data_IF_728464542686
#
_entry.id   IF_728464542686
#
_cell.length_a   1.000
_cell.length_b   1.000
_cell.length_c   1.000
_cell.angle_alpha   90.00
_cell.angle_beta   90.00
_cell.angle_gamma   90.00
#
_symmetry.space_group_name_H-M   'P 1'
#
loop_
_entity.id
_entity.type
_entity.pdbx_description
1 polymer ?
#
# COMPACT_ATOMS: atom_id res chain seq x y z
N UNK A 1 -43.20 -22.46 -56.04
CA UNK A 1 -43.15 -21.03 -55.68
C UNK A 1 -43.64 -20.51 -54.32
N UNK A 2 -42.43 -20.72 -53.55
CA UNK A 2 -41.20 -19.80 -53.53
C UNK A 2 -41.86 -18.21 -53.21
N UNK A 3 -42.04 -18.01 -51.71
CA UNK A 3 -42.27 -16.19 -51.26
C UNK A 3 -42.31 -16.49 -50.12
N UNK A 4 -41.89 -16.01 -48.75
CA UNK A 4 -41.06 -15.16 -48.43
C UNK A 4 -39.95 -15.47 -47.58
N UNK A 5 -38.29 -15.05 -48.08
CA UNK A 5 -37.92 -14.62 -47.01
C UNK A 5 -37.33 -13.20 -46.37
N UNK A 6 -37.46 -12.97 -45.08
CA UNK A 6 -36.81 -11.83 -45.12
C UNK A 6 -37.12 -11.43 -43.37
N UNK A 7 -35.93 -11.73 -42.60
CA UNK A 7 -35.92 -10.10 -41.79
C UNK A 7 -36.85 -10.12 -40.29
N UNK A 8 -36.54 -10.36 -39.03
CA UNK A 8 -36.94 -9.20 -38.45
C UNK A 8 -35.38 -10.00 -37.28
N UNK A 9 -34.52 -9.79 -37.41
CA UNK A 9 -33.50 -9.97 -36.25
C UNK A 9 -33.11 -8.03 -35.91
N UNK A 10 -34.00 -7.68 -34.88
CA UNK A 10 -34.13 -6.39 -34.24
C UNK A 10 -34.83 -6.35 -33.14
N UNK A 11 -35.00 -6.88 -32.12
CA UNK A 11 -35.97 -6.69 -30.80
C UNK A 11 -34.98 -7.66 -29.19
N UNK A 12 -34.24 -7.52 -29.09
CA UNK A 12 -33.82 -8.11 -27.63
C UNK A 12 -32.62 -7.82 -27.28
N UNK A 13 -32.31 -6.57 -27.44
CA UNK A 13 -31.07 -5.73 -27.25
C UNK A 13 -32.24 -4.27 -26.40
N UNK A 14 -32.18 -4.37 -25.13
CA UNK A 14 -32.68 -2.95 -24.49
C UNK A 14 -33.31 -3.80 -22.99
N UNK A 15 -33.13 -4.29 -22.59
CA UNK A 15 -33.62 -4.01 -21.02
C UNK A 15 -32.05 -4.46 -19.89
N UNK A 16 -31.22 -3.12 -20.18
CA UNK A 16 -30.48 -2.56 -19.47
C UNK A 16 -30.82 -2.50 -17.74
N UNK A 17 -30.13 -2.73 -16.89
CA UNK A 17 -29.90 -1.63 -15.76
C UNK A 17 -30.73 -1.86 -14.49
N UNK A 18 -31.01 -2.51 -13.29
CA UNK A 18 -30.17 -1.22 -12.52
C UNK A 18 -30.71 -2.24 -10.71
N UNK A 19 -29.62 -3.37 -10.70
CA UNK A 19 -29.01 -3.59 -9.50
C UNK A 19 -27.59 -3.07 -9.15
N UNK A 20 -27.37 -1.83 -9.35
CA UNK A 20 -25.71 -1.57 -8.71
C UNK A 20 -25.74 -1.54 -7.43
N UNK A 21 -25.43 -2.75 -6.95
CA UNK A 21 -24.35 -2.78 -5.14
C UNK A 21 -23.10 -2.52 -6.08
N UNK A 22 -22.89 -1.59 -5.64
CA UNK A 22 -21.24 -0.77 -5.67
C UNK A 22 -20.37 -1.52 -4.79
N UNK A 23 -19.93 -3.00 -5.03
CA UNK A 23 -19.10 -3.56 -4.88
C UNK A 23 -18.01 -3.55 -5.97
N UNK A 24 -17.27 -2.72 -4.87
CA UNK A 24 -15.24 -2.51 -5.52
C UNK A 24 -15.10 -4.10 -5.44
N UNK A 25 -15.03 -5.16 -6.97
CA UNK A 25 -14.45 -5.77 -7.62
C UNK A 25 -12.81 -5.59 -6.37
N UNK A 26 -13.00 -6.26 -5.04
CA UNK A 26 -11.72 -6.58 -4.41
C UNK A 26 -10.70 -7.29 -5.41
N UNK A 27 -9.87 -6.56 -6.06
CA UNK A 27 -8.96 -6.93 -6.99
C UNK A 27 -8.28 -8.40 -6.34
N UNK A 28 -9.02 -9.36 -7.44
CA UNK A 28 -8.76 -10.75 -7.61
C UNK A 28 -8.36 -11.50 -8.58
N UNK A 29 -7.34 -11.40 -8.80
CA UNK A 29 -6.41 -11.14 -10.17
C UNK A 29 -4.98 -11.49 -9.97
N UNK A 30 -5.16 -13.10 -9.75
CA UNK A 30 -3.49 -13.50 -9.40
C UNK A 30 -2.70 -13.24 -9.94
N UNK A 31 -1.99 -12.48 -10.58
CA UNK A 31 -1.14 -12.04 -11.46
C UNK A 31 -0.53 -10.75 -11.36
N UNK A 32 -1.15 -10.07 -10.07
CA UNK A 32 -0.24 -8.59 -9.83
C UNK A 32 1.07 -8.58 -9.76
N UNK A 33 1.75 -7.90 -10.86
CA UNK A 33 3.24 -7.62 -10.36
C UNK A 33 3.61 -6.83 -9.05
N UNK A 34 4.16 -7.29 -8.26
CA UNK A 34 4.94 -6.97 -6.85
C UNK A 34 4.30 -5.78 -6.98
N UNK A 35 3.91 -5.35 -6.17
CA UNK A 35 4.59 -5.17 -4.32
C UNK A 35 3.29 -6.20 -3.55
N UNK A 36 1.63 -6.60 -4.22
CA UNK A 36 0.75 -6.60 -3.59
C UNK A 36 0.69 -8.06 -3.26
N UNK A 37 1.31 -9.04 -3.87
CA UNK A 37 1.57 -10.28 -3.74
C UNK A 37 2.38 -10.74 -1.88
N UNK A 38 2.83 -9.21 -1.16
CA UNK A 38 3.60 -9.95 0.23
C UNK A 38 1.77 -9.18 1.27
N UNK A 39 0.72 -8.17 0.84
CA UNK A 39 0.24 -8.29 1.34
C UNK A 39 -1.13 -9.14 1.87
N UNK A 40 -1.32 -10.00 2.99
CA UNK A 40 -2.57 -10.75 3.39
C UNK A 40 -3.86 -10.24 3.00
N UNK A 41 -4.15 -11.10 1.84
CA UNK A 41 -5.57 -10.67 1.13
C UNK A 41 -6.55 -10.53 2.31
N UNK A 42 -6.41 -10.81 3.72
CA UNK A 42 -7.59 -10.52 5.11
C UNK A 42 -7.16 -9.07 5.43
N UNK A 43 -6.38 -8.12 5.13
CA UNK A 43 -5.91 -6.85 4.92
C UNK A 43 -6.44 -6.36 3.94
N UNK A 44 -7.68 -5.41 4.44
CA UNK A 44 -8.54 -4.70 4.05
C UNK A 44 -7.83 -3.02 3.17
N UNK A 45 -7.57 -3.01 2.45
CA UNK A 45 -7.05 -1.40 2.27
C UNK A 45 -7.36 -0.82 0.54
N UNK A 46 -7.63 0.00 0.40
CA UNK A 46 -7.71 0.85 -0.69
C UNK A 46 -6.79 0.65 -2.63
N UNK A 47 -5.39 -0.09 -1.96
CA UNK A 47 -4.62 0.12 -3.38
C UNK A 47 -3.96 1.47 -3.10
N UNK A 48 -3.10 1.19 -3.84
CA UNK A 48 -2.31 2.93 -4.66
C UNK A 48 -1.16 2.23 -5.57
N UNK A 49 -0.98 3.07 -6.71
CA UNK A 49 0.17 3.21 -7.49
C UNK A 49 1.57 3.75 -7.16
N UNK A 50 2.38 4.00 -8.07
CA UNK A 50 3.71 4.78 -7.39
C UNK A 50 4.31 5.25 -8.96
N UNK A 51 4.96 6.11 -9.10
CA UNK A 51 5.47 6.11 -10.38
C UNK A 51 6.41 5.15 -11.10
N UNK A 52 6.59 5.10 -12.43
CA UNK A 52 7.14 3.91 -12.76
C UNK A 52 9.07 3.79 -12.23
N UNK A 53 9.25 5.23 -12.52
CA UNK A 53 11.10 5.03 -11.94
C UNK A 53 11.14 4.95 -10.57
N UNK A 54 10.01 4.33 -9.89
CA UNK A 54 10.29 3.77 -8.14
C UNK A 54 9.98 2.46 -8.25
N UNK A 55 11.26 1.51 -7.35
CA UNK A 55 10.90 0.06 -7.06
C UNK A 55 10.94 0.57 -5.82
N UNK A 56 10.27 -0.80 -5.60
CA UNK A 56 10.01 -0.92 -4.55
C UNK A 56 10.90 -2.21 -3.57
N UNK A 57 11.80 -1.30 -2.71
CA UNK A 57 12.82 -2.08 -2.29
C UNK A 57 13.04 -2.98 -0.92
N UNK A 58 11.79 -2.76 -0.30
CA UNK A 58 11.23 -2.86 0.28
C UNK A 58 10.04 -3.25 1.35
N UNK A 59 9.27 -4.31 2.26
CA UNK A 59 7.68 -4.35 2.32
C UNK A 59 7.93 -4.99 3.91
N UNK A 60 7.55 -4.63 4.90
CA UNK A 60 7.55 -5.02 6.05
C UNK A 60 6.20 -5.37 6.52
N UNK A 61 5.72 -5.33 7.65
CA UNK A 61 4.85 -5.93 8.56
C UNK A 61 5.10 -5.77 10.19
N UNK A 62 3.48 -5.22 10.51
CA UNK A 62 3.40 -5.30 12.32
C UNK A 62 2.29 -6.07 12.23
N UNK A 63 2.57 -7.11 13.23
CA UNK A 63 1.13 -8.00 13.95
C UNK A 63 1.32 -7.78 15.42
N UNK A 64 0.12 -7.95 16.15
CA UNK A 64 0.06 -8.18 17.45
C UNK A 64 0.42 -9.56 18.18
N UNK A 65 1.14 -9.76 19.35
CA UNK A 65 1.70 -10.64 19.88
C UNK A 65 -0.01 -11.35 20.82
N UNK A 66 -0.60 -12.09 20.33
CA UNK A 66 -1.61 -12.73 21.08
C UNK A 66 -1.82 -13.86 21.77
N UNK A 67 -0.37 -14.32 22.26
CA UNK A 67 -0.39 -15.26 23.11
C UNK A 67 1.36 -15.42 23.60
N UNK A 68 1.77 -15.04 24.85
CA UNK A 68 3.42 -14.90 25.37
C UNK A 68 3.11 -16.75 26.11
N UNK A 69 3.80 -16.81 25.87
CA UNK A 69 4.69 -18.01 26.37
C UNK A 69 5.89 -18.01 27.39
N UNK A 70 5.69 -18.39 28.51
CA UNK A 70 6.86 -17.71 29.45
C UNK A 70 8.00 -18.45 29.76
N UNK A 71 7.94 -19.73 28.84
CA UNK A 71 8.98 -20.87 29.00
C UNK A 71 9.64 -21.37 28.28
N UNK A 72 8.62 -20.61 26.75
CA UNK A 72 9.30 -21.32 25.60
C UNK A 72 8.96 -20.39 24.55
N UNK A 73 9.57 -19.13 24.62
CA UNK A 73 9.95 -18.31 23.51
C UNK A 73 9.30 -18.49 21.74
N UNK A 74 9.58 -19.70 21.51
CA UNK A 74 9.39 -20.08 20.25
C UNK A 74 7.77 -20.63 19.97
N UNK A 75 7.22 -20.75 21.09
CA UNK A 75 6.05 -20.89 21.31
C UNK A 75 4.58 -19.76 21.47
N UNK A 76 5.27 -17.97 21.02
CA UNK A 76 4.62 -17.07 21.42
C UNK A 76 3.64 -17.55 19.99
N UNK A 77 2.54 -16.98 19.73
CA UNK A 77 1.59 -16.55 19.13
C UNK A 77 0.84 -15.02 18.69
N UNK A 78 1.17 -15.06 16.79
CA UNK A 78 0.78 -13.73 16.71
C UNK A 78 -0.53 -13.48 15.73
N UNK A 79 -0.82 -12.09 15.88
CA UNK A 79 -2.35 -11.92 14.81
C UNK A 79 -1.63 -12.79 13.62
N UNK A 80 -2.79 -13.06 13.10
CA UNK A 80 -2.38 -13.75 11.45
C UNK A 80 -2.60 -12.65 10.71
N UNK A 81 -3.59 -11.90 10.72
CA UNK A 81 -3.54 -10.24 10.30
C UNK A 81 -3.37 -8.83 10.50
N UNK A 82 -1.82 -8.85 10.06
CA UNK A 82 -1.08 -7.22 10.43
C UNK A 82 -2.00 -6.34 10.60
N UNK A 83 -1.94 -5.34 11.35
CA UNK A 83 -2.42 -4.05 11.47
C UNK A 83 -1.96 -3.06 11.01
N UNK A 84 -0.43 -2.76 10.19
CA UNK A 84 0.17 -2.28 9.73
C UNK A 84 1.30 -3.06 8.47
N UNK A 85 1.19 -2.13 7.28
CA UNK A 85 2.08 -2.66 6.49
C UNK A 85 3.42 -1.25 6.34
N UNK A 86 4.40 -1.65 5.50
CA UNK A 86 5.37 -0.45 5.14
C UNK A 86 6.26 -0.75 3.95
N UNK A 87 6.08 0.09 2.72
CA UNK A 87 6.57 -0.21 1.67
C UNK A 87 7.63 0.89 1.69
N UNK A 88 8.87 0.41 1.39
CA UNK A 88 10.34 1.40 0.91
C UNK A 88 10.51 1.79 -0.66
N UNK A 89 10.37 2.65 -0.91
CA UNK A 89 10.54 2.85 -2.53
C UNK A 89 11.91 3.34 -2.79
N UNK A 90 12.56 3.07 -3.84
CA UNK A 90 13.64 3.62 -3.63
C UNK A 90 14.48 3.30 -4.89
N UNK A 91 15.86 3.54 -5.45
CA UNK A 91 16.29 3.14 -6.58
C UNK A 91 17.03 1.79 -6.11
N UNK A 92 16.85 0.65 -6.82
CA UNK A 92 17.19 -0.38 -6.52
C UNK A 92 18.81 -0.86 -6.89
N UNK A 93 19.35 -1.30 -6.01
CA UNK A 93 20.95 -1.70 -6.47
C UNK A 93 21.09 -2.34 -7.45
N UNK A 94 22.25 -2.83 -8.05
CA UNK A 94 22.34 -3.86 -9.00
C UNK A 94 22.61 -5.23 -8.52
N UNK A 95 23.17 -5.18 -7.14
CA UNK A 95 22.87 -6.59 -6.61
C UNK A 95 22.10 -6.20 -5.18
N UNK A 96 21.78 -7.19 -5.38
CA UNK A 96 21.30 -7.83 -3.57
C UNK A 96 22.30 -8.23 -2.52
N UNK A 97 22.07 -7.34 -1.31
CA UNK A 97 23.19 -7.95 -0.24
C UNK A 97 22.32 -8.87 1.13
N UNK A 98 21.03 -8.91 0.69
CA UNK A 98 20.28 -9.36 1.63
C UNK A 98 19.78 -10.70 1.22
N UNK A 99 20.22 -11.97 1.73
CA UNK A 99 19.70 -13.12 1.21
C UNK A 99 18.19 -13.34 1.32
N UNK A 100 17.59 -14.44 1.33
CA UNK A 100 16.04 -14.69 2.05
C UNK A 100 16.25 -15.68 3.48
N UNK A 101 17.16 -16.06 3.41
CA UNK A 101 18.27 -16.92 4.80
C UNK A 101 18.13 -15.59 5.99
N UNK A 102 18.82 -14.34 5.78
CA UNK A 102 19.25 -13.20 6.61
C UNK A 102 17.83 -13.03 6.92
N UNK A 103 16.72 -12.29 5.48
CA UNK A 103 15.38 -12.20 6.29
C UNK A 103 14.52 -13.14 7.25
N UNK A 104 14.67 -14.64 6.91
CA UNK A 104 14.22 -15.62 8.21
C UNK A 104 14.80 -15.46 9.02
N UNK A 105 16.20 -15.67 9.20
CA UNK A 105 17.03 -15.77 10.68
C UNK A 105 16.06 -13.82 11.19
N UNK A 106 16.62 -12.58 10.57
CA UNK A 106 15.67 -11.67 11.20
C UNK A 106 14.67 -11.82 11.71
N UNK A 107 13.59 -12.22 11.59
CA UNK A 107 12.04 -12.59 11.63
C UNK A 107 12.50 -13.89 12.76
N UNK A 108 12.47 -14.74 12.69
CA UNK A 108 12.97 -15.35 13.76
C UNK A 108 13.29 -14.69 14.95
N UNK A 109 14.35 -14.09 15.16
CA UNK A 109 15.13 -13.24 16.28
C UNK A 109 14.36 -12.25 16.45
N UNK A 110 13.19 -12.04 15.82
CA UNK A 110 12.37 -10.40 15.99
C UNK A 110 11.39 -11.55 17.02
N UNK A 111 10.83 -12.61 16.91
CA UNK A 111 9.59 -13.55 17.43
C UNK A 111 10.42 -13.81 18.63
N UNK A 112 11.97 -14.34 18.79
CA UNK A 112 12.18 -14.65 20.34
C UNK A 112 12.04 -13.68 20.89
N UNK A 113 12.33 -12.72 20.56
CA UNK A 113 12.39 -11.10 21.43
C UNK A 113 11.08 -10.59 21.71
N UNK A 114 9.78 -10.92 21.46
CA UNK A 114 8.31 -10.89 21.73
C UNK A 114 8.09 -9.48 20.40
N UNK A 115 8.85 -9.14 19.18
CA UNK A 115 9.13 -8.52 18.52
C UNK A 115 7.94 -8.52 17.68
N UNK A 116 7.61 -7.54 17.14
CA UNK A 116 5.78 -7.34 16.64
C UNK A 116 6.50 -7.11 14.62
N UNK A 117 7.32 -6.49 14.35
CA UNK A 117 7.77 -6.31 13.28
C UNK A 117 8.02 -7.25 12.01
N UNK A 118 7.83 -7.43 11.12
CA UNK A 118 8.31 -8.67 10.40
C UNK A 118 8.88 -7.99 9.16
N UNK A 119 9.60 -8.55 8.47
CA UNK A 119 10.69 -8.27 7.45
C UNK A 119 10.13 -9.17 6.22
N UNK A 120 9.26 -8.94 5.22
CA UNK A 120 8.58 -9.91 3.96
C UNK A 120 9.40 -9.13 2.50
N UNK A 121 10.15 -8.44 2.34
CA UNK A 121 10.81 -8.49 1.24
C UNK A 121 11.95 -7.40 1.31
N UNK A 122 12.99 -7.50 1.28
CA UNK A 122 13.96 -6.61 0.95
C UNK A 122 15.12 -6.78 -0.13
N UNK A 123 15.21 -5.59 -0.53
CA UNK A 123 16.41 -5.50 -1.57
C UNK A 123 17.36 -4.22 -1.22
N UNK A 124 18.49 -4.30 -1.75
CA UNK A 124 19.60 -2.87 -1.36
C UNK A 124 18.97 -1.78 -2.48
N UNK A 125 19.18 -0.68 -2.20
CA UNK A 125 18.94 0.23 -2.84
C UNK A 125 20.30 1.38 -2.49
N UNK A 126 20.32 2.44 -3.47
CA UNK A 126 21.22 3.79 -3.19
C UNK A 126 20.75 4.98 -3.13
N UNK A 127 19.59 4.76 -3.61
CA UNK A 127 18.38 6.10 -3.08
C UNK A 127 17.29 5.79 -2.59
N UNK A 128 16.68 6.32 -1.72
CA UNK A 128 15.65 6.16 -1.07
C UNK A 128 14.44 7.14 -1.22
N UNK A 129 13.56 6.96 -1.74
CA UNK A 129 12.36 8.16 -2.71
C UNK A 129 11.66 8.32 -1.45
N UNK A 130 10.69 6.95 -1.40
CA UNK A 130 10.02 7.31 -0.32
C UNK A 130 9.65 5.71 0.66
N UNK A 131 8.56 6.42 1.94
CA UNK A 131 8.11 5.11 2.38
C UNK A 131 6.45 5.24 2.55
N UNK A 132 5.91 4.70 2.40
CA UNK A 132 4.30 4.28 2.58
C UNK A 132 4.10 3.86 3.56
N UNK A 133 3.26 3.78 4.46
CA UNK A 133 2.81 3.02 5.53
C UNK A 133 1.28 3.04 5.74
N UNK A 134 0.85 1.52 5.48
CA UNK A 134 -0.74 1.28 5.81
C UNK A 134 -1.03 0.87 6.69
N UNK A 135 -2.09 1.42 7.64
CA UNK A 135 -2.48 0.79 8.85
C UNK A 135 -3.88 0.85 9.13
N UNK A 136 -4.17 -0.18 10.19
CA UNK A 136 -5.65 -0.17 10.25
C UNK A 136 -5.68 0.34 12.05
N UNK A 137 -5.23 0.70 12.36
CA UNK A 137 -5.06 1.33 14.29
C UNK A 137 -4.77 2.72 13.86
N UNK A 138 -4.56 3.56 13.01
CA UNK A 138 -3.91 4.74 13.05
C UNK A 138 -2.63 5.04 12.00
N UNK A 139 -2.28 6.91 12.05
CA UNK A 139 -1.06 7.02 11.34
C UNK A 139 -0.21 6.47 12.51
N UNK A 140 0.81 6.58 11.60
CA UNK A 140 2.32 6.33 12.52
C UNK A 140 2.51 7.99 12.59
N UNK A 141 2.85 8.69 12.09
CA UNK A 141 2.51 10.27 12.29
C UNK A 141 1.70 10.78 12.37
N UNK A 142 0.93 11.63 12.97
CA UNK A 142 -0.44 12.63 12.61
C UNK A 142 0.30 13.92 12.42
N UNK A 143 -0.23 14.33 11.19
CA UNK A 143 0.16 15.77 10.57
C UNK A 143 -0.37 16.64 10.82
N UNK A 144 -1.54 16.44 12.23
CA UNK A 144 -2.43 17.65 12.42
C UNK A 144 -2.09 18.16 13.81
N UNK A 145 -1.07 17.56 14.06
CA UNK A 145 -0.18 18.62 15.26
C UNK A 145 0.67 19.30 15.21
N UNK A 146 0.94 19.85 13.64
CA UNK A 146 1.41 20.66 12.97
C UNK A 146 1.18 21.70 12.84
N UNK A 147 1.42 22.77 12.20
CA UNK A 147 1.25 24.20 12.61
C UNK A 147 0.73 24.51 10.60
N UNK A 148 2.20 24.16 10.39
CA UNK A 148 2.35 23.87 9.01
C UNK A 148 1.93 22.91 7.86
N UNK A 149 1.10 22.74 8.31
CA UNK A 149 0.18 21.25 7.51
C UNK A 149 -1.06 22.21 6.79
N UNK A 150 -0.72 21.61 5.54
CA UNK A 150 -1.79 22.28 4.29
C UNK A 150 -2.91 21.01 4.42
N UNK A 151 -4.49 21.51 3.92
CA UNK A 151 -5.70 20.34 3.65
C UNK A 151 -5.19 20.44 2.08
N UNK A 152 -5.38 19.19 0.98
CA UNK A 152 -5.34 19.56 -0.56
C UNK A 152 -6.45 18.32 -0.51
N UNK A 153 -7.46 18.64 -1.58
CA UNK A 153 -8.32 17.75 -2.07
C UNK A 153 -8.14 17.17 -3.53
N UNK A 154 -7.94 15.48 -3.39
CA UNK A 154 -7.09 15.00 -4.59
C UNK A 154 -7.99 14.10 -4.35
N UNK A 155 -9.20 13.65 -5.88
CA UNK A 155 -9.97 12.86 -6.53
C UNK A 155 -11.20 12.02 -5.18
N UNK A 156 -11.71 13.74 -4.65
CA UNK A 156 -12.72 12.98 -3.50
C UNK A 156 -11.94 13.05 -1.71
N UNK A 157 -10.77 12.96 -2.31
CA UNK A 157 -10.02 12.51 -0.65
C UNK A 157 -9.24 13.45 -0.26
N UNK A 158 -9.44 14.01 1.14
CA UNK A 158 -8.98 15.19 1.53
C UNK A 158 -7.80 14.44 2.22
N UNK A 159 -6.32 15.29 1.76
CA UNK A 159 -5.30 14.88 2.41
C UNK A 159 -4.47 16.04 3.43
N UNK A 160 -3.44 15.86 4.19
CA UNK A 160 -2.92 16.40 4.82
C UNK A 160 -1.29 16.56 4.34
N UNK A 161 -0.96 17.39 4.13
CA UNK A 161 0.44 17.84 3.21
C UNK A 161 1.26 18.11 4.16
N UNK A 162 2.26 17.95 4.75
CA UNK A 162 3.02 18.85 5.18
C UNK A 162 4.24 18.62 4.33
N UNK A 163 5.52 19.81 4.09
CA UNK A 163 6.67 19.92 3.29
C UNK A 163 7.94 20.86 4.95
N UNK A 164 8.57 19.85 4.96
CA UNK A 164 9.68 20.30 5.62
C UNK A 164 10.90 19.53 5.25
N UNK A 165 12.34 20.83 5.46
CA UNK A 165 13.19 20.18 5.22
C UNK A 165 13.68 20.09 3.77
N UNK A 166 12.66 20.12 2.65
CA UNK A 166 12.86 19.34 1.37
C UNK A 166 12.25 17.65 0.98
N UNK A 167 11.44 17.60 2.09
CA UNK A 167 11.00 16.53 2.34
C UNK A 167 9.59 16.90 2.41
N UNK A 168 8.73 15.38 1.90
CA UNK A 168 7.19 16.12 2.04
C UNK A 168 6.53 14.34 2.77
N UNK A 169 5.73 14.74 3.74
CA UNK A 169 5.08 14.40 4.79
C UNK A 169 3.29 14.15 3.49
N UNK A 170 2.50 12.94 3.75
CA UNK A 170 1.21 13.17 3.46
C UNK A 170 0.31 11.81 4.21
N UNK A 171 -0.89 12.22 4.55
CA UNK A 171 -1.74 11.59 5.64
C UNK A 171 -3.02 11.51 4.51
N UNK A 172 -3.97 10.56 4.64
CA UNK A 172 -5.08 10.33 4.15
C UNK A 172 -5.00 9.02 4.66
N UNK A 173 -6.79 9.27 4.57
CA UNK A 173 -8.11 7.43 4.97
C UNK A 173 -8.65 7.08 3.40
N UNK A 174 -8.26 6.14 3.16
CA UNK A 174 -8.62 5.20 1.96
C UNK A 174 -9.21 3.80 2.52
N UNK A 175 -10.67 3.56 1.81
CA UNK A 175 -11.33 2.88 2.64
C UNK A 175 -11.07 2.11 4.20
N UNK A 176 -11.15 3.20 5.25
CA UNK A 176 -10.70 3.15 6.39
C UNK A 176 -9.26 2.66 7.08
N UNK A 177 -8.80 2.34 5.74
CA UNK A 177 -7.21 2.81 6.39
C UNK A 177 -6.88 3.69 6.22
N UNK A 178 -5.52 4.12 7.25
CA UNK A 178 -4.90 5.10 7.16
C UNK A 178 -3.84 4.85 6.37
N UNK A 179 -3.14 6.16 5.41
CA UNK A 179 -1.86 5.91 4.66
C UNK A 179 -1.28 7.30 5.01
N UNK A 180 0.45 6.97 5.04
CA UNK A 180 1.69 7.93 6.13
C UNK A 180 2.39 7.76 4.73
N UNK A 181 2.41 8.32 3.68
CA UNK A 181 3.14 8.75 2.75
C UNK A 181 4.45 9.93 3.51
N UNK A 182 5.82 9.08 3.25
CA UNK A 182 6.87 9.93 3.61
C UNK A 182 7.74 10.08 2.42
N UNK A 183 7.79 11.21 1.55
CA UNK A 183 8.53 11.45 0.60
C UNK A 183 10.33 11.85 0.67
N UNK A 184 10.88 11.80 0.46
CA UNK A 184 12.41 12.02 0.57
C UNK A 184 12.95 12.74 -0.35
N UNK A 185 14.15 13.88 -0.03
CA UNK A 185 14.76 14.46 -0.78
C UNK A 185 15.43 13.87 -2.44
N UNK A 186 15.62 12.37 -2.08
CA UNK A 186 16.23 12.18 -3.16
C UNK A 186 15.37 11.59 -4.16
N UNK A 187 13.76 11.72 -4.10
CA UNK A 187 12.33 11.82 -5.03
C UNK A 187 12.70 13.03 -5.90
N UNK A 188 13.22 13.67 -5.80
CA UNK A 188 13.34 15.19 -5.98
C UNK A 188 12.06 15.52 -6.91
N UNK A 189 10.99 15.83 -5.81
CA UNK A 189 9.82 15.81 -5.72
C UNK A 189 10.07 17.95 -4.73
N UNK A 190 10.35 18.98 -5.44
CA UNK A 190 10.78 20.03 -4.81
C UNK A 190 9.90 21.08 -5.28
N UNK A 191 8.65 20.15 -5.79
CA UNK A 191 7.60 21.65 -5.50
C UNK A 191 6.28 21.09 -5.12
N UNK A 192 5.07 21.81 -5.18
CA UNK A 192 3.94 21.22 -4.61
C UNK A 192 3.05 20.47 -6.10
N UNK A 193 3.13 21.22 -7.41
CA UNK A 193 2.98 20.46 -8.30
C UNK A 193 3.38 18.91 -8.61
N UNK A 194 4.73 18.39 -8.41
CA UNK A 194 4.82 17.38 -8.72
C UNK A 194 4.34 16.47 -7.21
N UNK A 195 4.67 17.19 -6.45
CA UNK A 195 3.81 16.56 -5.16
C UNK A 195 2.78 16.14 -5.60
N UNK A 196 1.55 17.03 -5.90
CA UNK A 196 -0.07 16.92 -6.21
C UNK A 196 -0.02 15.70 -7.20
N UNK A 197 1.01 15.56 -8.78
CA UNK A 197 1.03 15.01 -8.89
C UNK A 197 1.03 12.96 -8.81
N UNK A 198 2.38 13.07 -8.04
CA UNK A 198 2.20 11.94 -7.00
C UNK A 198 1.43 11.67 -6.00
N UNK A 199 0.62 12.29 -5.17
CA UNK A 199 -0.54 12.10 -4.47
C UNK A 199 -1.68 11.32 -5.48
N UNK A 200 -2.08 12.03 -6.75
CA UNK A 200 -2.95 12.03 -7.80
C UNK A 200 -2.87 10.31 -8.29
N UNK A 201 -1.60 10.03 -8.48
CA UNK A 201 -1.58 8.51 -8.86
C UNK A 201 -1.94 7.63 -8.09
N UNK A 202 -0.95 8.13 -6.40
CA UNK A 202 -1.10 7.29 -5.79
C UNK A 202 -2.35 6.75 -4.93
N UNK A 203 -3.15 7.89 -5.12
CA UNK A 203 -4.85 7.91 -4.47
C UNK A 203 -5.51 7.01 -5.39
N UNK A 204 -5.11 7.02 -6.73
CA UNK A 204 -6.43 6.63 -7.88
C UNK A 204 -5.29 5.44 -8.90
N UNK A 205 -5.40 4.09 -7.80
CA UNK A 205 -4.60 2.99 -8.38
C UNK A 205 -5.50 2.38 -9.64
#
# INVERSE_FOLDING_TARGET
MKDKLCTFSLLAVLMLAACGSNDKELIGGNDQEFPYNYISETFRYGGFDYPEDWEVAGISSDVQLSYRDANNPEDHRYSETPYRYSFTFGRRASSNEVSKEHLEEYNQNQALNEETHRQLFYHTYYDHYANLSLSSNGFTHVLMEYDEVEHWKIDEEDVMVLRYDNEWRANWINNGVYYDLHVKREAYKDNEEEMMELLQRMIRP
#
